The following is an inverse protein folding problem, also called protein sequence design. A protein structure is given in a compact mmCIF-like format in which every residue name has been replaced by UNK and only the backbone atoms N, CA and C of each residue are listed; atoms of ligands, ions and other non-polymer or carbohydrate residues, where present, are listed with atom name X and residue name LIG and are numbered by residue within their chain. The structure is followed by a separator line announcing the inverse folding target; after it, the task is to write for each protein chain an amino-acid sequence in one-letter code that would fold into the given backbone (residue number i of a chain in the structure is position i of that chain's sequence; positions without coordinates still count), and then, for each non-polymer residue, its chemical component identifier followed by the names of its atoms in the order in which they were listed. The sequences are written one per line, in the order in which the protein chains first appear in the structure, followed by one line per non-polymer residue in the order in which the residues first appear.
data_IF_260585950178
#
_entry.id   IF_260585950178
#
_cell.length_a   1.000
_cell.length_b   1.000
_cell.length_c   1.000
_cell.angle_alpha   90.00
_cell.angle_beta   90.00
_cell.angle_gamma   90.00
#
_symmetry.space_group_name_H-M   'P 1'
#
loop_
_entity.id
_entity.type
_entity.pdbx_description
1 polymer ?
#
# COMPACT_ATOMS: atom_id res chain seq x y z
N UNK A 1 -20.64 -4.08 -4.29
CA UNK A 1 -19.60 -4.43 -4.47
C UNK A 1 -18.74 -3.85 -4.61
N UNK A 2 -18.64 -3.28 -6.30
CA UNK A 2 -17.55 -2.49 -7.20
C UNK A 2 -17.39 -0.90 -6.05
N UNK A 3 -18.53 -0.68 -6.28
CA UNK A 3 -18.52 0.69 -5.46
C UNK A 3 -18.03 0.92 -3.85
N UNK A 4 -18.19 -0.51 -2.96
CA UNK A 4 -17.67 -0.93 -1.98
C UNK A 4 -15.92 -0.75 -1.91
N UNK A 5 -15.80 -1.53 -3.17
CA UNK A 5 -14.41 -1.94 -3.14
C UNK A 5 -13.32 -0.56 -3.40
N UNK A 6 -14.19 0.23 -4.26
CA UNK A 6 -13.46 1.32 -4.72
C UNK A 6 -13.14 2.83 -3.53
N UNK A 7 -14.56 2.50 -2.83
CA UNK A 7 -14.28 3.46 -1.76
C UNK A 7 -13.26 3.10 -0.60
N UNK A 8 -13.05 1.70 -0.36
CA UNK A 8 -12.45 1.19 0.67
C UNK A 8 -10.57 1.36 0.06
N UNK A 9 -10.35 0.92 -1.29
CA UNK A 9 -9.03 1.23 -1.69
C UNK A 9 -8.69 3.10 -1.87
N UNK A 10 -9.89 3.35 -1.93
CA UNK A 10 -9.49 4.73 -1.72
C UNK A 10 -9.33 5.60 -0.79
N UNK A 11 -9.92 5.00 0.58
CA UNK A 11 -9.22 5.27 1.90
C UNK A 11 -7.93 4.96 2.44
N UNK A 12 -7.75 3.63 2.05
CA UNK A 12 -6.24 2.93 2.19
C UNK A 12 -5.34 3.16 1.37
N UNK A 13 -5.37 3.98 0.30
CA UNK A 13 -4.64 4.86 -0.23
C UNK A 13 -4.00 6.62 0.55
N UNK A 14 -4.98 6.54 0.84
CA UNK A 14 -5.55 8.21 1.48
C UNK A 14 -4.77 8.35 2.49
N UNK A 15 -5.34 6.97 3.64
CA UNK A 15 -4.97 7.29 4.90
C UNK A 15 -3.07 6.41 4.77
N UNK A 16 -3.05 5.66 3.91
CA UNK A 16 -1.68 5.50 4.08
C UNK A 16 -0.70 6.60 3.50
N UNK A 17 -0.85 7.23 2.51
CA UNK A 17 0.04 8.52 1.53
C UNK A 17 -0.17 9.35 2.77
N UNK A 18 -0.95 9.88 3.94
CA UNK A 18 -1.14 10.91 4.99
C UNK A 18 -0.45 10.66 6.02
N UNK A 19 0.33 9.11 6.30
CA UNK A 19 1.19 9.06 6.87
C UNK A 19 2.45 8.98 6.31
N UNK A 20 2.95 9.28 5.16
CA UNK A 20 4.26 9.41 4.42
C UNK A 20 5.03 10.27 5.28
N UNK A 21 6.47 9.82 5.53
CA UNK A 21 6.95 11.06 6.27
C UNK A 21 8.24 10.20 6.26
N UNK A 22 9.76 10.72 6.26
CA UNK A 22 10.97 10.28 6.96
C UNK A 22 10.84 9.82 7.99
N UNK A 23 11.50 8.48 8.23
CA UNK A 23 11.29 7.44 9.48
C UNK A 23 10.06 6.95 9.71
N UNK A 24 8.88 6.95 8.87
CA UNK A 24 7.73 6.06 8.76
C UNK A 24 8.20 4.47 8.07
N UNK A 25 7.62 3.18 9.03
CA UNK A 25 8.38 2.09 8.05
C UNK A 25 7.49 1.57 7.10
N UNK A 26 8.12 0.60 6.35
CA UNK A 26 7.20 -0.17 5.61
C UNK A 26 6.32 -1.04 6.01
N UNK A 27 6.49 -1.29 7.19
CA UNK A 27 5.47 -2.34 7.84
C UNK A 27 4.19 -1.70 8.63
N UNK A 28 4.77 0.02 8.96
CA UNK A 28 3.36 0.75 9.43
C UNK A 28 2.56 0.75 8.52
N UNK A 29 3.10 1.60 7.18
CA UNK A 29 2.31 2.11 5.63
C UNK A 29 1.35 0.52 5.65
N UNK A 30 2.11 -0.35 5.35
CA UNK A 30 1.07 -1.43 5.14
C UNK A 30 0.49 -2.26 5.99
N UNK A 31 0.50 -1.77 7.47
CA UNK A 31 -0.46 -1.88 8.45
C UNK A 31 -1.41 -1.22 7.85
N UNK A 32 -1.39 0.17 7.89
CA UNK A 32 -2.28 0.80 7.98
C UNK A 32 -3.64 1.11 7.23
N UNK A 33 -3.18 0.49 5.44
CA UNK A 33 -3.99 0.17 4.64
C UNK A 33 -4.81 -1.28 4.73
N UNK A 34 -4.18 -2.34 5.30
CA UNK A 34 -4.70 -3.61 5.76
C UNK A 34 -6.03 -3.28 6.55
N UNK A 35 -5.68 -2.73 7.73
CA UNK A 35 -6.46 -1.80 8.79
C UNK A 35 -7.97 -1.65 7.99
N UNK A 36 -7.16 -0.68 7.26
CA UNK A 36 -8.86 -0.23 6.44
C UNK A 36 -9.50 -1.26 5.56
N UNK A 37 -8.61 -2.02 4.87
CA UNK A 37 -9.67 -2.81 3.96
C UNK A 37 -10.08 -3.96 5.11
N UNK A 38 -9.81 -4.26 6.31
CA UNK A 38 -10.31 -5.53 7.55
C UNK A 38 -11.78 -4.51 7.69
N UNK A 39 -11.53 -3.12 7.91
CA UNK A 39 -12.77 -2.34 8.29
C UNK A 39 -13.84 -3.06 7.26
N UNK A 40 -13.66 -3.09 5.88
CA UNK A 40 -14.49 -3.33 4.86
C UNK A 40 -15.04 -5.22 4.28
N UNK A 41 -14.11 -5.48 5.26
CA UNK A 41 -13.79 -7.32 5.25
C UNK A 41 -13.61 -7.51 3.98
N UNK A 42 -12.12 -7.35 3.38
CA UNK A 42 -11.51 -7.20 1.72
C UNK A 42 -9.78 -7.38 2.09
N UNK A 43 -9.88 -7.73 3.29
CA UNK A 43 -8.02 -7.75 3.54
C UNK A 43 -7.39 -8.78 3.29
N UNK A 44 -8.63 -10.01 3.24
CA UNK A 44 -7.79 -11.20 2.62
C UNK A 44 -7.58 -11.62 1.30
N UNK A 45 -8.20 -10.51 0.47
CA UNK A 45 -7.95 -10.04 -1.05
C UNK A 45 -7.29 -9.26 -1.42
N UNK A 46 -6.77 -8.82 -0.48
CA UNK A 46 -5.47 -8.06 -1.05
C UNK A 46 -4.02 -8.98 -0.78
N UNK A 47 -3.93 -9.16 -1.80
CA UNK A 47 -2.51 -10.57 -1.76
C UNK A 47 -1.20 -9.99 -2.19
N UNK A 48 -0.90 -8.69 -2.48
CA UNK A 48 0.48 -8.35 -2.81
C UNK A 48 0.69 -7.43 -1.77
N UNK A 49 2.20 -7.00 -2.18
CA UNK A 49 2.71 -5.62 -1.33
C UNK A 49 1.91 -4.46 -1.54
N UNK A 50 1.63 -3.54 -0.24
CA UNK A 50 1.10 -1.93 -0.55
C UNK A 50 2.06 -1.44 -1.70
N UNK A 51 3.21 -1.46 -2.00
CA UNK A 51 3.99 -0.62 -2.81
C UNK A 51 5.09 -0.67 -2.62
N UNK A 52 6.52 -0.16 -3.32
CA UNK A 52 7.64 -0.49 -3.58
C UNK A 52 8.77 1.03 -3.92
N UNK A 53 9.90 0.99 -3.60
CA UNK A 53 11.00 2.07 -4.29
C UNK A 53 10.75 2.06 -5.43
N UNK A 54 10.65 3.08 -6.12
CA UNK A 54 10.67 3.82 -7.44
C UNK A 54 12.15 4.19 -7.49
N UNK A 55 13.35 3.66 -8.90
CA UNK A 55 14.22 4.38 -8.55
C UNK A 55 15.15 3.50 -9.98
N UNK A 56 16.83 4.45 -9.95
CA UNK A 56 17.58 3.65 -10.93
C UNK A 56 18.08 2.94 -9.75
N UNK A 57 18.35 2.21 -8.65
CA UNK A 57 18.98 1.30 -7.85
C UNK A 57 17.75 0.78 -7.18
N UNK A 58 17.37 0.05 -7.91
CA UNK A 58 16.35 -1.50 -7.73
C UNK A 58 16.77 -2.20 -6.61
N UNK A 59 17.85 -2.54 -6.25
CA UNK A 59 18.49 -3.54 -5.51
C UNK A 59 18.23 -3.36 -3.86
N UNK A 60 18.36 -2.28 -3.58
CA UNK A 60 18.39 -1.33 -2.72
C UNK A 60 16.31 -1.23 -1.88
N UNK A 61 15.30 -1.21 -3.03
CA UNK A 61 14.24 -0.52 -2.84
C UNK A 61 13.53 -1.37 -2.14
N UNK A 62 13.25 0.06 -0.96
CA UNK A 62 12.01 -0.29 -0.29
C UNK A 62 10.69 -1.57 -0.49
N UNK A 63 10.35 -2.23 0.24
CA UNK A 63 8.91 -3.10 0.06
C UNK A 63 8.04 -2.96 1.05
N UNK A 64 6.95 -2.27 0.54
CA UNK A 64 5.60 -1.79 1.64
C UNK A 64 4.87 -3.05 2.12
N UNK A 65 5.87 -4.18 2.57
CA UNK A 65 5.04 -5.55 3.50
C UNK A 65 5.25 -5.86 4.62
N UNK A 66 4.47 -6.32 5.43
CA UNK A 66 5.06 -7.22 6.77
C UNK A 66 5.87 -8.37 6.47
N UNK A 67 6.05 -8.95 5.27
CA UNK A 67 6.78 -9.91 4.74
C UNK A 67 8.05 -9.54 4.76
N UNK A 68 8.28 -8.15 4.35
CA UNK A 68 9.59 -7.39 4.12
C UNK A 68 10.63 -7.28 5.33
N UNK A 69 11.67 -6.98 4.95
CA UNK A 69 12.61 -6.45 6.62
C UNK A 69 12.11 -5.24 6.61
N UNK A 70 12.06 -4.59 7.89
CA UNK A 70 11.09 -3.68 8.48
C UNK A 70 12.14 -2.15 8.43
N UNK A 71 11.85 -1.50 7.63
CA UNK A 71 13.08 -0.28 6.78
C UNK A 71 12.17 0.79 7.22
N UNK A 72 12.55 1.92 7.53
CA UNK A 72 12.19 3.51 7.78
C UNK A 72 12.39 3.93 6.29
N UNK A 73 11.28 4.79 5.82
CA UNK A 73 11.41 5.45 4.95
C UNK A 73 12.15 6.62 4.58
N UNK A 74 13.06 7.05 3.66
CA UNK A 74 14.07 8.35 3.69
C UNK A 74 13.70 9.48 2.93
N UNK A 75 13.89 10.29 3.26
CA UNK A 75 13.57 11.58 2.98
C UNK A 75 13.99 11.71 1.19
N UNK A 76 12.78 12.49 0.56
CA UNK A 76 12.82 12.15 -0.99
C UNK A 76 13.28 11.05 -1.83
N UNK A 77 13.15 9.77 -0.79
CA UNK A 77 12.62 8.47 -1.66
C UNK A 77 11.36 8.76 -2.69
N UNK A 78 11.23 8.10 -3.78
CA UNK A 78 9.96 7.28 -4.76
C UNK A 78 9.37 6.04 -4.21
N UNK A 79 7.81 6.15 -3.96
CA UNK A 79 7.20 5.03 -3.60
C UNK A 79 6.04 5.06 -4.45
N UNK A 80 5.69 3.42 -4.74
CA UNK A 80 4.27 3.65 -4.83
C UNK A 80 3.51 3.09 -3.36
N UNK A 81 2.18 3.85 -3.86
CA UNK A 81 0.95 3.04 -3.08
C UNK A 81 -0.29 2.75 -3.71
N UNK A 82 -0.15 1.22 -3.56
CA UNK A 82 -1.30 0.37 -4.64
C UNK A 82 -1.71 -0.46 -3.74
N UNK A 83 -2.94 -0.12 -3.04
CA UNK A 83 -3.61 -1.36 -2.19
C UNK A 83 -4.54 -1.79 -3.36
N UNK A 84 -4.91 -3.04 -3.09
CA UNK A 84 -5.93 -3.79 -4.49
C UNK A 84 -6.75 -4.88 -4.01
N UNK A 85 -7.51 -5.38 -4.25
CA UNK A 85 -8.53 -6.07 -3.85
C UNK A 85 -8.69 -7.01 -4.82
N UNK A 86 -8.87 -8.22 -5.16
CA UNK A 86 -9.45 -9.32 -6.17
C UNK A 86 -10.13 -10.51 -5.84
N UNK A 87 -10.77 -10.15 -6.28
CA UNK A 87 -12.30 -10.83 -5.69
C UNK A 87 -12.28 -12.55 -6.75
N UNK A 88 -11.74 -13.74 -6.18
CA UNK A 88 -12.21 -14.39 -7.03
C UNK A 88 -13.14 -14.94 -8.24
N UNK A 89 -13.72 -15.15 -9.16
CA UNK A 89 -14.87 -15.21 -10.11
C UNK A 89 -15.43 -13.79 -10.36
N UNK A 90 -15.32 -12.94 -9.77
CA UNK A 90 -16.30 -11.49 -9.74
C UNK A 90 -15.16 -10.58 -10.54
N UNK A 91 -13.93 -9.52 -9.72
CA UNK A 91 -13.67 -8.29 -10.60
C UNK A 91 -11.61 -8.56 -9.44
N UNK A 92 -11.15 -7.68 -10.36
CA UNK A 92 -9.97 -6.96 -9.35
C UNK A 92 -9.89 -5.22 -9.36
N UNK A 93 -9.75 -5.04 -8.69
CA UNK A 93 -9.34 -3.55 -8.88
C UNK A 93 -8.34 -3.02 -7.89
N UNK A 94 -7.25 -1.93 -8.03
CA UNK A 94 -5.93 -1.46 -7.60
C UNK A 94 -6.54 -0.08 -8.04
N UNK A 95 -5.83 0.58 -6.97
CA UNK A 95 -5.28 2.14 -7.00
C UNK A 95 -3.94 2.44 -6.99
N UNK A 96 -3.49 3.06 -7.17
CA UNK A 96 -1.91 3.42 -7.54
C UNK A 96 -1.77 4.81 -7.51
N UNK A 97 -0.49 5.14 -6.56
CA UNK A 97 -0.28 6.64 -6.68
C UNK A 97 1.65 6.54 -7.13
N UNK A 98 2.21 7.73 -6.92
CA UNK A 98 3.88 7.68 -7.02
C UNK A 98 3.57 8.70 -5.95
N UNK A 99 4.58 8.47 -5.01
CA UNK A 99 4.57 9.53 -3.85
C UNK A 99 5.68 9.76 -3.50
N UNK A 100 6.47 10.87 -3.14
CA UNK A 100 7.69 11.81 -2.52
C UNK A 100 7.96 11.76 -1.09
N UNK A 101 8.61 10.95 -0.85
CA UNK A 101 8.81 11.04 1.05
C UNK A 101 9.50 12.05 1.35
#
# INVERSE_FOLDING_TARGET
LQEKVFIALGRAKKESEAAIKPGVTNHELDKISRSVLTEYDLEKYFIHSLGHGVGLDIHEGITLSQKAKKTPLLKNEIITIEPGVYIPGKFGMRLEDEVIV
#
